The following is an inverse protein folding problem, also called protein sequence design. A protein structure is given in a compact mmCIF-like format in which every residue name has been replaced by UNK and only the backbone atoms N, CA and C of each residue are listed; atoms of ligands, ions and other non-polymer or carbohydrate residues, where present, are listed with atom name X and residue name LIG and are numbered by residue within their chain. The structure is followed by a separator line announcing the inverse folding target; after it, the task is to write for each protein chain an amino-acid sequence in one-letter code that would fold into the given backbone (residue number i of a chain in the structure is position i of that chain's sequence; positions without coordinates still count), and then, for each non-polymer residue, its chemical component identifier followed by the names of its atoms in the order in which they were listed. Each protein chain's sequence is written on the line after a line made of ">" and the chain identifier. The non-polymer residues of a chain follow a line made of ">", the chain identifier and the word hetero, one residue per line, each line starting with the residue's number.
data_IF_055797182637
#
_entry.id   IF_055797182637
#
_cell.length_a   1.000
_cell.length_b   1.000
_cell.length_c   1.000
_cell.angle_alpha   90.00
_cell.angle_beta   90.00
_cell.angle_gamma   90.00
#
_symmetry.space_group_name_H-M   'P 1'
#
loop_
_entity.id
_entity.type
_entity.pdbx_description
1 polymer ?
#
# COMPACT_ATOMS: atom_id res chain seq x y z
N UNK A 1 -35.05 -16.23 -15.82
CA UNK A 1 -33.79 -16.05 -15.06
C UNK A 1 -33.16 -15.35 -16.37
N UNK A 2 -31.99 -14.19 -15.58
CA UNK A 2 -31.37 -13.31 -16.94
C UNK A 2 -30.09 -13.74 -17.20
N UNK A 3 -29.83 -13.84 -18.16
CA UNK A 3 -27.93 -14.44 -18.68
C UNK A 3 -27.46 -13.70 -17.74
N UNK A 4 -26.23 -14.43 -17.17
CA UNK A 4 -25.52 -13.98 -16.09
C UNK A 4 -24.24 -12.84 -17.09
N UNK A 5 -23.71 -11.58 -17.20
CA UNK A 5 -22.76 -11.28 -18.12
C UNK A 5 -21.78 -11.72 -18.09
N UNK A 6 -20.63 -11.41 -18.52
CA UNK A 6 -19.45 -12.08 -18.70
C UNK A 6 -18.81 -11.90 -17.32
N UNK A 7 -18.10 -12.88 -16.57
CA UNK A 7 -17.45 -13.00 -15.71
C UNK A 7 -16.39 -11.85 -15.52
N UNK A 8 -15.81 -11.22 -14.71
CA UNK A 8 -14.58 -9.90 -14.66
C UNK A 8 -13.58 -10.82 -14.63
N UNK A 9 -12.72 -10.61 -14.95
CA UNK A 9 -11.42 -10.80 -15.34
C UNK A 9 -10.01 -9.79 -14.31
N UNK A 10 -9.55 -10.45 -13.77
CA UNK A 10 -8.80 -9.38 -12.89
C UNK A 10 -6.79 -9.38 -13.27
N UNK A 11 -7.04 -9.09 -14.54
CA UNK A 11 -5.65 -9.30 -15.31
C UNK A 11 -4.51 -8.37 -14.96
N UNK A 12 -4.89 -7.38 -13.43
CA UNK A 12 -4.08 -6.64 -13.17
C UNK A 12 -3.57 -6.85 -11.78
N UNK A 13 -4.55 -7.91 -10.94
CA UNK A 13 -3.95 -8.61 -9.73
C UNK A 13 -3.23 -9.26 -9.49
N UNK A 14 -1.94 -9.50 -8.83
CA UNK A 14 -1.08 -10.65 -8.53
C UNK A 14 -1.81 -11.15 -7.22
N UNK A 15 -0.86 -12.39 -7.00
CA UNK A 15 -0.89 -13.35 -5.91
C UNK A 15 0.06 -12.42 -4.94
N UNK A 16 -0.28 -12.31 -3.56
CA UNK A 16 0.36 -11.61 -2.50
C UNK A 16 1.38 -13.00 -1.88
N UNK A 17 0.68 -14.27 -2.18
CA UNK A 17 1.48 -14.99 -1.43
C UNK A 17 3.10 -15.53 -2.01
N UNK A 18 4.16 -15.05 -1.17
CA UNK A 18 5.29 -15.54 -1.87
C UNK A 18 5.83 -16.86 -1.65
N UNK A 19 4.87 -17.84 -1.49
CA UNK A 19 5.43 -19.82 -1.63
C UNK A 19 4.31 -19.55 -2.87
N UNK A 20 3.80 -18.55 -3.13
CA UNK A 20 2.89 -19.34 -4.38
C UNK A 20 3.79 -18.97 -6.20
N UNK A 21 3.57 -20.29 -6.81
CA UNK A 21 4.47 -19.89 -8.38
C UNK A 21 3.98 -18.91 -8.92
N UNK A 22 2.55 -18.30 -8.65
CA UNK A 22 2.53 -17.06 -9.39
C UNK A 22 2.23 -15.62 -8.06
N UNK A 23 3.56 -15.80 -7.50
CA UNK A 23 3.86 -14.50 -6.73
C UNK A 23 4.01 -13.64 -7.35
N UNK A 24 3.58 -12.56 -7.11
CA UNK A 24 3.89 -11.14 -7.90
C UNK A 24 3.31 -11.31 -9.58
N UNK A 25 2.86 -12.10 -10.15
CA UNK A 25 2.66 -12.24 -11.72
C UNK A 25 1.23 -11.83 -11.74
N UNK A 26 1.15 -11.17 -12.78
CA UNK A 26 -0.43 -10.44 -13.18
C UNK A 26 -0.72 -11.41 -14.78
N UNK A 27 -2.22 -11.46 -14.95
CA UNK A 27 -2.59 -12.33 -16.33
C UNK A 27 -2.65 -13.48 -16.31
N UNK A 28 -2.06 -14.06 -15.40
CA UNK A 28 -1.73 -15.76 -15.11
C UNK A 28 -3.34 -16.18 -15.33
N UNK A 29 -4.53 -15.71 -14.86
CA UNK A 29 -5.88 -16.36 -15.03
C UNK A 29 -5.87 -17.11 -13.71
N UNK A 30 -5.11 -16.60 -12.57
CA UNK A 30 -5.06 -17.46 -11.38
C UNK A 30 -5.99 -16.82 -10.09
N UNK A 31 -5.96 -15.45 -10.41
CA UNK A 31 -7.16 -14.77 -9.71
C UNK A 31 -8.13 -14.33 -9.81
N UNK A 32 -9.28 -14.63 -9.15
CA UNK A 32 -10.92 -14.62 -9.01
C UNK A 32 -11.16 -14.20 -7.78
N UNK A 33 -12.74 -13.47 -8.24
CA UNK A 33 -13.47 -12.70 -7.33
C UNK A 33 -13.91 -13.84 -6.40
N UNK A 34 -13.95 -13.22 -5.27
CA UNK A 34 -14.62 -13.65 -4.10
C UNK A 34 -15.43 -13.33 -3.07
N UNK A 35 -16.13 -12.19 -3.88
CA UNK A 35 -17.26 -11.78 -2.98
C UNK A 35 -16.57 -10.14 -3.45
N UNK A 36 -17.04 -9.37 -2.20
CA UNK A 36 -17.22 -7.86 -1.42
C UNK A 36 -17.28 -7.96 -0.44
N UNK A 37 -17.08 -6.81 0.21
CA UNK A 37 -17.00 -6.49 1.67
C UNK A 37 -17.32 -5.11 1.80
N UNK A 38 -17.83 -4.49 2.84
CA UNK A 38 -18.01 -3.13 3.16
C UNK A 38 -16.86 -2.97 3.90
N UNK A 39 -15.74 -2.25 3.94
CA UNK A 39 -14.56 -1.95 5.01
C UNK A 39 -14.60 -0.10 4.90
N UNK A 40 -14.76 0.34 6.60
CA UNK A 40 -14.34 1.37 6.52
C UNK A 40 -15.33 2.67 5.60
N UNK A 41 -16.50 1.94 5.12
CA UNK A 41 -17.97 2.29 4.65
C UNK A 41 -18.10 2.44 3.00
N UNK A 42 -16.38 1.97 2.62
CA UNK A 42 -16.53 1.39 0.87
C UNK A 42 -16.77 0.28 1.15
N UNK A 43 -16.99 -0.28 -0.31
CA UNK A 43 -17.01 -1.64 -1.37
C UNK A 43 -15.75 -2.01 -1.37
N UNK A 44 -15.16 -2.90 -0.79
CA UNK A 44 -14.01 -3.77 -0.67
C UNK A 44 -14.14 -4.57 -1.84
N UNK A 45 -13.41 -5.31 -3.22
CA UNK A 45 -13.37 -6.60 -3.36
C UNK A 45 -12.32 -7.66 -2.57
N UNK A 46 -12.86 -8.85 -2.87
CA UNK A 46 -12.40 -9.95 -2.07
C UNK A 46 -11.65 -10.55 -3.42
N UNK A 47 -10.36 -11.26 -3.35
CA UNK A 47 -9.69 -12.03 -4.08
C UNK A 47 -9.39 -13.55 -4.01
N UNK A 48 -9.28 -14.46 -4.38
CA UNK A 48 -9.06 -15.73 -4.28
C UNK A 48 -7.81 -16.05 -5.79
N UNK A 49 -6.57 -16.76 -4.67
CA UNK A 49 -5.71 -17.64 -6.05
C UNK A 49 -6.11 -18.75 -6.37
N UNK A 50 -6.69 -19.07 -7.09
CA UNK A 50 -7.16 -20.56 -7.42
C UNK A 50 -5.99 -21.73 -7.64
N UNK A 51 -4.85 -21.52 -7.73
CA UNK A 51 -3.49 -22.12 -7.27
C UNK A 51 -3.11 -22.51 -5.79
N UNK A 52 -3.40 -21.39 -5.54
CA UNK A 52 -2.63 -21.94 -4.01
C UNK A 52 -3.64 -21.19 -2.65
N UNK A 53 -4.78 -20.80 -2.79
CA UNK A 53 -6.29 -20.84 -2.15
C UNK A 53 -5.83 -19.78 -1.23
N UNK A 54 -4.65 -18.66 -1.23
CA UNK A 54 -4.85 -17.74 -0.63
C UNK A 54 -5.92 -16.74 -0.67
N UNK A 55 -6.53 -16.37 0.00
CA UNK A 55 -7.41 -14.91 -0.01
C UNK A 55 -7.17 -13.68 0.41
N UNK A 56 -7.28 -12.62 -0.33
CA UNK A 56 -6.90 -11.39 -0.08
C UNK A 56 -7.56 -10.39 -0.69
N UNK A 57 -7.30 -8.74 -0.32
CA UNK A 57 -8.25 -7.84 -1.44
C UNK A 57 -7.55 -6.67 -1.84
N UNK A 58 -8.54 -6.07 -2.07
CA UNK A 58 -7.79 -4.47 -2.41
C UNK A 58 -7.05 -3.67 -1.82
N UNK A 59 -7.15 -3.93 -0.27
CA UNK A 59 -5.83 -3.23 0.44
C UNK A 59 -4.24 -4.25 0.97
N UNK A 60 -5.09 -5.57 0.20
CA UNK A 60 -3.69 -6.78 0.55
C UNK A 60 -2.00 -6.19 0.39
N UNK A 61 -1.64 -6.09 0.82
CA UNK A 61 0.15 -5.51 0.14
C UNK A 61 -0.25 -4.11 0.47
N UNK A 62 -0.79 -3.28 0.58
CA UNK A 62 -0.62 -1.80 0.47
C UNK A 62 -0.94 -1.14 2.18
N UNK A 63 -0.32 0.23 2.44
CA UNK A 63 -0.11 0.61 3.42
C UNK A 63 -1.51 0.43 4.58
N UNK A 64 -2.51 0.77 3.13
CA UNK A 64 -3.65 0.30 3.95
C UNK A 64 -4.22 -1.11 4.76
N UNK A 65 -3.22 -1.74 4.82
CA UNK A 65 -3.87 -3.00 5.23
C UNK A 65 -3.95 -2.95 6.70
N UNK A 66 -5.12 -3.81 6.66
CA UNK A 66 -5.04 -3.70 8.44
C UNK A 66 -5.59 -2.47 9.36
N UNK A 67 -5.80 -1.48 8.40
CA UNK A 67 -5.93 0.25 9.09
C UNK A 67 -7.43 -0.27 9.25
N UNK A 68 -8.27 0.74 10.43
CA UNK A 68 -9.71 0.77 10.66
C UNK A 68 -10.27 1.31 10.21
N UNK A 69 -9.36 2.58 10.15
CA UNK A 69 -9.69 4.35 10.01
C UNK A 69 -9.79 4.59 8.22
N UNK A 70 -11.19 5.15 7.87
CA UNK A 70 -10.87 5.36 6.50
C UNK A 70 -10.18 5.79 5.73
N UNK A 71 -9.50 5.72 4.56
CA UNK A 71 -8.59 6.04 3.84
C UNK A 71 -7.98 7.89 3.68
N UNK A 72 -9.31 8.60 3.55
CA UNK A 72 -9.21 9.84 3.64
C UNK A 72 -8.83 10.51 4.68
N UNK A 73 -8.90 9.52 6.20
CA UNK A 73 -8.66 10.54 7.30
C UNK A 73 -7.24 9.64 7.64
N UNK A 74 -6.39 8.55 7.06
CA UNK A 74 -5.02 8.43 7.28
C UNK A 74 -4.43 9.35 6.39
N UNK A 75 -5.08 9.77 5.13
CA UNK A 75 -4.24 10.60 3.98
C UNK A 75 -3.80 11.95 4.67
N UNK A 76 -4.90 12.52 5.41
CA UNK A 76 -5.24 13.80 6.12
C UNK A 76 -4.06 13.79 7.17
N UNK A 77 -3.93 12.93 7.76
CA UNK A 77 -3.13 12.90 9.30
C UNK A 77 -1.66 13.11 8.37
N UNK A 78 -1.09 12.48 7.20
CA UNK A 78 -0.03 11.93 6.46
C UNK A 78 0.62 13.60 6.05
N UNK A 79 -0.38 13.87 5.34
CA UNK A 79 -0.30 14.93 4.85
C UNK A 79 -0.04 16.55 5.87
N UNK A 80 -0.86 16.21 6.97
CA UNK A 80 -0.55 17.24 7.83
C UNK A 80 1.03 17.05 8.51
N UNK A 81 1.60 15.88 8.85
CA UNK A 81 2.80 15.52 9.29
C UNK A 81 3.48 16.00 8.47
N UNK A 82 3.68 15.82 6.85
CA UNK A 82 4.49 16.09 6.04
C UNK A 82 4.70 17.70 5.90
N UNK A 83 3.34 18.74 6.67
CA UNK A 83 3.63 20.05 7.00
C UNK A 83 4.35 20.56 8.02
N UNK A 84 4.62 19.43 8.82
CA UNK A 84 5.46 19.72 10.38
C UNK A 84 4.79 19.42 11.19
N UNK A 85 2.92 18.84 11.41
CA UNK A 85 2.48 19.42 12.51
C UNK A 85 2.90 17.81 13.39
N UNK A 86 2.42 18.41 14.78
CA UNK A 86 3.45 16.98 15.75
C UNK A 86 2.29 16.24 15.64
N UNK A 87 2.49 15.16 16.43
CA UNK A 87 1.57 13.89 16.36
C UNK A 87 0.29 14.20 17.55
N UNK A 88 0.53 14.88 18.50
CA UNK A 88 0.11 15.30 19.41
C UNK A 88 -1.53 16.48 18.30
N UNK A 89 -0.63 17.21 18.02
CA UNK A 89 -1.42 18.59 16.47
C UNK A 89 -2.92 17.54 16.15
N UNK A 90 -1.80 16.79 15.47
CA UNK A 90 -2.47 15.94 14.46
C UNK A 90 -3.55 15.30 14.81
N UNK A 91 -3.44 14.59 16.23
CA UNK A 91 -4.35 13.82 17.21
C UNK A 91 -5.80 14.29 17.32
N UNK A 92 -5.16 15.75 18.15
CA UNK A 92 -6.39 16.52 18.22
C UNK A 92 -7.22 17.05 16.94
N UNK A 93 -6.63 17.60 16.00
CA UNK A 93 -7.24 17.80 14.72
C UNK A 93 -8.15 17.07 14.35
N UNK A 94 -7.77 15.51 14.43
CA UNK A 94 -8.43 14.30 13.49
C UNK A 94 -9.53 13.79 14.88
N UNK A 95 -9.35 13.79 16.28
CA UNK A 95 -10.32 13.29 17.14
C UNK A 95 -9.58 12.19 17.63
N UNK A 96 -8.53 11.40 17.32
CA UNK A 96 -7.72 10.10 17.44
C UNK A 96 -6.59 10.77 18.48
N UNK A 97 -6.10 9.00 18.72
CA UNK A 97 -5.25 8.92 19.66
C UNK A 97 -3.79 9.28 19.75
N UNK A 98 -2.55 10.02 19.75
CA UNK A 98 -1.35 10.50 19.15
C UNK A 98 -0.48 8.98 18.94
N UNK A 99 -0.73 8.05 19.85
CA UNK A 99 -0.34 6.78 19.65
C UNK A 99 -0.46 5.88 18.23
N UNK A 100 -1.64 6.16 17.65
CA UNK A 100 -2.35 5.91 16.44
C UNK A 100 -2.10 6.78 15.22
N UNK A 101 -1.63 8.05 15.29
CA UNK A 101 -0.78 8.72 14.29
C UNK A 101 0.21 8.26 14.21
N UNK A 102 1.08 7.97 15.53
CA UNK A 102 2.74 7.75 15.44
C UNK A 102 2.40 6.59 14.54
N UNK A 103 1.67 5.45 14.86
CA UNK A 103 1.75 3.74 13.91
C UNK A 103 1.61 4.39 12.53
N UNK A 104 0.69 5.04 12.54
CA UNK A 104 0.96 5.71 10.67
C UNK A 104 1.40 6.29 10.07
N UNK A 105 2.50 7.25 10.95
CA UNK A 105 3.38 7.43 10.44
C UNK A 105 4.46 6.46 10.31
N UNK A 106 4.82 5.51 11.49
CA UNK A 106 6.11 4.40 11.14
C UNK A 106 5.57 3.87 10.21
N UNK A 107 4.74 3.01 9.98
CA UNK A 107 4.04 2.56 8.54
C UNK A 107 4.19 3.13 7.36
N UNK A 108 4.17 4.48 7.59
CA UNK A 108 4.42 5.19 6.43
C UNK A 108 6.08 5.33 6.00
N UNK A 109 6.69 5.55 7.07
CA UNK A 109 8.23 5.13 7.20
C UNK A 109 9.06 4.22 6.64
N UNK A 110 8.08 2.98 6.80
CA UNK A 110 8.38 1.04 6.38
C UNK A 110 8.11 1.08 4.90
N UNK A 111 7.21 2.04 4.49
CA UNK A 111 6.75 1.74 3.04
C UNK A 111 7.92 2.75 2.23
N UNK A 112 8.15 4.08 2.18
CA UNK A 112 9.00 4.60 2.23
C UNK A 112 10.45 4.14 1.96
N UNK A 113 10.73 3.36 2.89
CA UNK A 113 12.33 2.82 3.47
C UNK A 113 12.04 1.81 1.68
N UNK A 114 10.92 0.49 2.02
CA UNK A 114 10.55 -0.41 1.40
C UNK A 114 10.72 0.22 -0.16
N UNK A 115 10.29 1.14 -0.94
CA UNK A 115 10.51 1.68 -1.98
C UNK A 115 12.09 2.45 -2.72
N UNK A 116 12.77 3.34 -1.22
CA UNK A 116 13.85 3.64 -1.49
C UNK A 116 14.73 2.79 -1.74
N UNK A 117 14.79 1.32 -0.97
CA UNK A 117 16.06 -0.11 -0.92
C UNK A 117 14.98 -0.21 -2.26
N UNK A 118 14.32 -0.16 -2.99
CA UNK A 118 13.81 -0.72 -4.57
C UNK A 118 14.10 0.04 -5.32
N UNK A 119 14.01 1.16 -5.33
CA UNK A 119 14.62 2.05 -6.21
C UNK A 119 15.96 2.09 -6.31
N UNK A 120 16.72 2.32 -5.13
CA UNK A 120 18.53 2.27 -5.22
C UNK A 120 18.74 0.46 -5.92
N UNK A 121 18.31 -0.31 -5.60
CA UNK A 121 18.52 -1.59 -6.53
C UNK A 121 18.63 -1.26 -7.78
N UNK A 122 17.63 -0.88 -8.33
CA UNK A 122 17.19 -0.43 -9.63
C UNK A 122 17.83 0.50 -10.24
N UNK A 123 18.79 1.34 -9.70
CA UNK A 123 19.68 2.62 -9.88
C UNK A 123 20.94 2.15 -10.07
N UNK A 124 21.54 1.83 -11.47
CA UNK A 124 22.97 1.74 -12.17
C UNK A 124 23.53 3.08 -11.93
N UNK A 125 23.21 3.77 -10.97
CA UNK A 125 24.32 4.97 -11.26
C UNK A 125 26.02 5.14 -11.27
N UNK A 126 26.18 5.72 -12.29
CA UNK A 126 28.08 5.60 -12.15
C UNK A 126 28.28 6.35 -10.74
N UNK A 127 29.51 6.23 -10.29
CA UNK A 127 30.03 6.73 -8.84
C UNK A 127 30.05 8.28 -9.12
N UNK A 128 30.99 8.48 -10.30
CA UNK A 128 30.66 9.83 -10.40
C UNK A 128 29.55 11.17 -10.14
N UNK A 129 28.28 10.88 -10.60
CA UNK A 129 27.34 11.25 -10.40
C UNK A 129 26.69 11.00 -8.90
N UNK A 130 27.13 10.29 -7.92
CA UNK A 130 26.63 10.32 -6.49
C UNK A 130 27.22 11.30 -5.91
N UNK A 131 28.42 11.43 -5.99
CA UNK A 131 29.61 12.28 -5.09
C UNK A 131 29.15 13.70 -5.58
N UNK A 132 28.77 14.18 -6.80
CA UNK A 132 28.11 15.25 -7.03
C UNK A 132 26.65 15.73 -6.43
N UNK A 133 25.80 14.64 -6.14
CA UNK A 133 24.76 14.51 -5.24
C UNK A 133 24.80 14.75 -3.87
N UNK A 134 26.17 13.80 -3.55
CA UNK A 134 26.44 14.03 -1.98
C UNK A 134 26.73 15.52 -1.52
N UNK A 135 27.43 16.08 -2.62
CA UNK A 135 27.79 17.94 -2.32
C UNK A 135 27.04 18.65 -2.37
N UNK A 136 25.18 18.42 -2.90
CA UNK A 136 24.49 19.34 -2.95
C UNK A 136 23.44 18.82 -1.44
N UNK A 137 23.40 17.60 -1.25
CA UNK A 137 22.47 17.32 -0.21
C UNK A 137 23.42 17.98 1.20
N UNK A 138 25.00 18.19 1.07
CA UNK A 138 25.38 18.76 2.38
C UNK A 138 25.44 19.85 2.43
N UNK A 139 24.94 20.83 1.59
CA UNK A 139 25.07 22.80 1.46
C UNK A 139 23.78 22.81 2.00
N UNK A 140 22.89 22.80 2.39
CA UNK A 140 21.27 22.53 3.11
C UNK A 140 21.91 22.25 4.63
#
# INVERSE_FOLDING_TARGET
>A
MGKRGPKPQFTDVACPNHSCKYYGLTGEGNIVGNGTSVSRGEKVRKYICRHCGTVFNDHTGTFYYDLRKEESVIDLALKMALKGMSEEAIADVLGITPPTVRRWLDRAAESCDKVNENLMKDLDVPKIEMDEIWVIIKKK
#
